data_IF_731568685823
#
_entry.id   IF_731568685823
#
_cell.length_a   1.000
_cell.length_b   1.000
_cell.length_c   1.000
_cell.angle_alpha   90.00
_cell.angle_beta   90.00
_cell.angle_gamma   90.00
#
_symmetry.space_group_name_H-M   'P 1'
#
loop_
_entity.id
_entity.type
_entity.pdbx_description
1 polymer ?
#
# COMPACT_ATOMS: atom_id res chain seq x y z
N UNK A 1 -18.83 -13.59 18.44
CA UNK A 1 -17.38 -12.19 19.00
C UNK A 1 -17.92 -11.40 19.79
N UNK A 2 -18.93 -10.77 19.58
CA UNK A 2 -19.32 -9.12 20.46
C UNK A 2 -19.62 -9.84 21.72
N UNK A 3 -20.35 -11.09 21.95
CA UNK A 3 -21.15 -10.91 23.07
C UNK A 3 -19.99 -12.10 23.93
N UNK A 4 -18.80 -12.52 23.17
CA UNK A 4 -17.98 -13.06 24.44
C UNK A 4 -17.24 -11.57 24.54
N UNK A 5 -16.66 -10.35 23.92
CA UNK A 5 -15.97 -9.63 24.54
C UNK A 5 -16.92 -8.75 25.53
N UNK A 6 -18.21 -8.86 25.53
CA UNK A 6 -18.70 -7.92 26.28
C UNK A 6 -19.18 -8.76 27.57
N UNK A 7 -18.77 -10.08 27.89
CA UNK A 7 -18.47 -10.80 29.44
C UNK A 7 -17.52 -10.75 29.53
N UNK A 8 -16.22 -10.61 28.65
CA UNK A 8 -14.74 -10.15 29.24
C UNK A 8 -14.39 -9.13 29.73
N UNK A 9 -15.15 -8.30 29.41
CA UNK A 9 -14.83 -6.88 29.29
C UNK A 9 -16.07 -6.47 30.09
N UNK A 10 -15.15 -4.96 30.71
CA UNK A 10 -16.72 -4.05 31.07
C UNK A 10 -17.45 -3.66 30.09
N UNK A 11 -18.82 -3.75 30.15
CA UNK A 11 -20.18 -3.89 28.79
C UNK A 11 -19.41 -2.66 27.70
N UNK A 12 -18.71 -0.96 28.16
CA UNK A 12 -18.68 0.06 27.28
C UNK A 12 -17.04 -0.53 26.74
N UNK A 13 -16.25 -0.66 27.19
CA UNK A 13 -14.92 -1.86 26.75
C UNK A 13 -14.98 -2.94 25.44
N UNK A 14 -16.00 -3.50 26.26
CA UNK A 14 -16.34 -4.91 24.93
C UNK A 14 -16.47 -4.33 23.81
N UNK A 15 -17.74 -3.50 24.01
CA UNK A 15 -18.25 -3.15 22.89
C UNK A 15 -17.48 -2.21 21.24
N UNK A 16 -16.68 -1.45 22.69
CA UNK A 16 -15.92 -0.50 21.83
C UNK A 16 -14.23 -1.70 21.04
N UNK A 17 -13.95 -2.41 21.98
CA UNK A 17 -12.98 -3.41 21.36
C UNK A 17 -13.69 -4.26 20.05
N UNK A 18 -15.27 -4.50 20.26
CA UNK A 18 -16.02 -5.12 18.91
C UNK A 18 -16.45 -4.38 17.73
N UNK A 19 -16.16 -2.87 17.89
CA UNK A 19 -16.14 -2.02 16.85
C UNK A 19 -14.99 -1.64 16.55
N UNK A 20 -13.38 -1.77 16.87
CA UNK A 20 -12.51 -1.34 16.15
C UNK A 20 -12.28 -2.65 15.73
N UNK A 21 -12.17 -3.79 16.20
CA UNK A 21 -11.91 -5.22 15.29
C UNK A 21 -13.11 -5.25 14.24
N UNK A 22 -14.30 -4.68 14.35
CA UNK A 22 -14.60 -4.59 13.11
C UNK A 22 -14.76 -3.66 11.93
N UNK A 23 -14.05 -2.48 11.95
CA UNK A 23 -13.37 -1.20 11.63
C UNK A 23 -12.46 -1.64 10.41
N UNK A 24 -11.68 -3.00 11.34
CA UNK A 24 -10.44 -3.36 10.61
C UNK A 24 -10.78 -3.64 9.20
N UNK A 25 -12.02 -4.55 9.05
CA UNK A 25 -12.01 -4.30 7.85
C UNK A 25 -12.23 -3.45 6.35
N UNK A 26 -12.91 -2.44 6.96
CA UNK A 26 -12.51 -1.22 5.92
C UNK A 26 -10.80 -0.87 5.72
N UNK A 27 -10.06 -1.15 6.23
CA UNK A 27 -9.14 -0.70 6.41
C UNK A 27 -8.04 -1.94 5.38
N UNK A 28 -8.75 -3.27 5.34
CA UNK A 28 -7.96 -4.44 4.63
C UNK A 28 -8.40 -3.83 3.06
N UNK A 29 -10.05 -3.64 3.29
CA UNK A 29 -10.45 -3.46 1.79
C UNK A 29 -9.79 -2.22 0.89
N UNK A 30 -9.50 -0.90 1.70
CA UNK A 30 -9.15 -0.48 1.28
C UNK A 30 -7.65 -0.39 0.85
N UNK A 31 -6.78 -1.47 1.58
CA UNK A 31 -5.16 -1.48 1.51
C UNK A 31 -5.06 -2.70 0.45
N UNK A 32 -6.13 -3.47 0.17
CA UNK A 32 -6.56 -4.75 -1.23
C UNK A 32 -6.75 -3.70 -2.57
N UNK A 33 -7.48 -2.46 -2.69
CA UNK A 33 -7.78 -2.05 -3.51
C UNK A 33 -6.79 -1.16 -4.16
N UNK A 34 -6.10 -0.07 -3.06
CA UNK A 34 -4.99 0.32 -3.24
C UNK A 34 -3.82 -0.42 -4.15
N UNK A 35 -3.43 -1.43 -3.05
CA UNK A 35 -2.13 -2.76 -3.31
C UNK A 35 -2.95 -3.09 -5.37
N UNK A 36 -3.94 -3.58 -5.42
CA UNK A 36 -4.44 -4.17 -6.32
C UNK A 36 -4.21 -3.47 -7.97
N UNK A 37 -5.52 -2.40 -7.59
CA UNK A 37 -5.38 -1.26 -8.62
C UNK A 37 -4.20 -0.69 -8.50
N UNK A 38 -3.45 -0.36 -7.82
CA UNK A 38 -1.64 0.42 -8.20
C UNK A 38 -0.95 -0.69 -8.59
N UNK A 39 -0.86 -1.46 -8.18
CA UNK A 39 0.17 -2.72 -8.97
C UNK A 39 -0.26 -2.60 -10.12
N UNK A 40 -1.70 -2.77 -10.70
CA UNK A 40 -1.77 -2.99 -12.33
C UNK A 40 -1.27 -1.83 -12.80
N UNK A 41 -1.26 -0.72 -12.57
CA UNK A 41 -1.02 0.74 -12.64
C UNK A 41 0.23 0.91 -13.19
N UNK A 42 1.04 0.02 -11.92
CA UNK A 42 2.82 0.05 -11.34
C UNK A 42 3.34 -1.27 -12.34
N UNK A 43 2.57 -1.81 -13.47
CA UNK A 43 3.03 -2.66 -14.24
C UNK A 43 3.49 -1.98 -15.71
N UNK A 44 2.33 -1.41 -15.62
CA UNK A 44 2.41 -0.27 -17.00
C UNK A 44 3.00 0.39 -17.16
N UNK A 45 3.41 1.63 -15.47
CA UNK A 45 4.39 2.41 -15.56
C UNK A 45 5.88 1.49 -15.57
N UNK A 46 6.28 0.42 -14.95
CA UNK A 46 7.16 -0.27 -14.68
C UNK A 46 7.56 -0.55 -16.33
N UNK A 47 7.15 -0.85 -16.95
CA UNK A 47 7.11 -1.16 -18.75
C UNK A 47 7.66 -0.10 -19.49
N UNK A 48 6.89 1.09 -19.64
CA UNK A 48 7.42 2.33 -19.91
C UNK A 48 8.53 2.53 -19.61
N UNK A 49 8.78 2.08 -18.00
CA UNK A 49 10.30 3.18 -17.70
C UNK A 49 11.57 1.87 -18.18
N UNK A 50 11.43 0.77 -18.64
CA UNK A 50 12.61 0.03 -18.97
C UNK A 50 12.22 -0.14 -20.80
N UNK A 51 11.56 0.60 -21.09
CA UNK A 51 11.36 0.24 -22.96
C UNK A 51 12.46 1.45 -23.44
N UNK A 52 12.72 1.20 -24.38
CA UNK A 52 13.89 1.38 -25.10
C UNK A 52 13.63 3.20 -25.80
N UNK A 53 12.19 3.22 -25.78
CA UNK A 53 11.96 4.67 -26.18
C UNK A 53 11.66 5.75 -24.95
N UNK A 54 12.84 6.64 -25.27
CA UNK A 54 13.23 7.61 -24.81
C UNK A 54 11.55 8.62 -24.51
N UNK A 55 10.84 8.81 -25.19
CA UNK A 55 9.62 9.54 -24.59
C UNK A 55 8.65 8.71 -24.01
N UNK A 56 8.53 7.14 -24.25
CA UNK A 56 7.80 6.64 -22.84
C UNK A 56 8.45 6.46 -21.46
N UNK A 57 9.91 6.75 -21.83
CA UNK A 57 10.70 6.79 -20.24
C UNK A 57 10.55 8.15 -19.94
N UNK A 58 10.58 8.48 -19.98
CA UNK A 58 10.52 10.15 -19.53
C UNK A 58 8.61 10.80 -19.46
N UNK A 59 7.97 10.09 -19.81
CA UNK A 59 6.64 10.32 -19.61
C UNK A 59 6.58 9.30 -18.23
N UNK A 60 6.82 8.31 -18.20
CA UNK A 60 6.57 7.63 -16.80
C UNK A 60 7.45 8.08 -15.86
N UNK A 61 8.93 8.67 -16.00
CA UNK A 61 9.63 9.01 -15.01
C UNK A 61 9.02 10.42 -14.73
N UNK A 62 8.26 11.19 -15.43
CA UNK A 62 7.65 12.24 -14.52
C UNK A 62 6.34 12.39 -14.07
N UNK A 63 5.78 11.04 -14.21
CA UNK A 63 4.56 10.16 -13.54
C UNK A 63 5.34 10.34 -11.72
N UNK A 64 6.00 9.39 -12.28
CA UNK A 64 6.77 8.65 -10.75
C UNK A 64 7.32 9.78 -9.77
N UNK A 65 8.05 10.86 -10.82
CA UNK A 65 8.48 11.89 -9.98
C UNK A 65 7.65 12.69 -9.18
N UNK A 66 6.75 12.97 -9.80
CA UNK A 66 5.49 13.89 -9.22
C UNK A 66 5.34 13.33 -8.29
N UNK A 67 4.54 12.03 -7.95
CA UNK A 67 3.80 11.15 -7.53
C UNK A 67 4.46 10.82 -6.18
N UNK A 68 5.66 10.79 -6.02
CA UNK A 68 6.55 10.29 -4.98
C UNK A 68 6.72 11.39 -4.33
N UNK A 69 7.18 12.70 -4.89
CA UNK A 69 7.72 14.07 -4.31
C UNK A 69 6.89 14.09 -3.64
N UNK A 70 5.17 13.86 -3.32
CA UNK A 70 3.93 14.38 -3.18
C UNK A 70 3.69 13.23 -1.70
N UNK A 71 3.84 13.67 -0.58
CA UNK A 71 3.40 13.23 0.39
C UNK A 71 2.05 12.59 0.72
N UNK A 72 1.98 11.53 0.88
CA UNK A 72 0.36 10.73 0.58
C UNK A 72 -0.69 11.99 1.25
N UNK A 73 -0.64 12.26 2.36
CA UNK A 73 -1.84 13.15 3.24
C UNK A 73 -1.49 14.34 2.04
N UNK A 74 -0.95 15.01 1.48
CA UNK A 74 -1.07 16.20 0.78
C UNK A 74 -2.31 15.40 -1.04
N UNK A 75 -1.55 14.21 -1.24
CA UNK A 75 -2.73 14.11 -2.20
C UNK A 75 -3.85 13.04 -1.95
N UNK A 76 -4.35 13.10 -0.63
CA UNK A 76 -5.69 12.86 0.28
C UNK A 76 -6.25 13.92 0.12
N UNK A 77 -5.56 14.81 0.58
CA UNK A 77 -6.25 16.18 0.55
C UNK A 77 -6.89 17.14 -0.76
N UNK A 78 -5.97 16.68 -1.70
CA UNK A 78 -5.84 16.79 -2.92
C UNK A 78 -7.32 16.66 -3.74
N UNK A 79 -7.14 15.18 -3.61
CA UNK A 79 -8.70 14.37 -4.08
C UNK A 79 -9.54 14.67 -3.21
N UNK A 80 -9.39 13.93 -2.38
CA UNK A 80 -10.43 14.51 -0.93
C UNK A 80 -11.62 15.25 -0.81
N UNK A 81 -10.48 16.65 -0.64
CA UNK A 81 -11.17 18.13 -0.19
C UNK A 81 -11.11 18.63 -1.54
N UNK A 82 -9.96 18.79 -2.00
CA UNK A 82 -9.41 20.12 -2.99
C UNK A 82 -10.22 20.07 -4.38
N UNK A 83 -10.45 19.01 -5.05
CA UNK A 83 -10.84 18.35 -5.99
C UNK A 83 -12.77 18.68 -5.94
N UNK A 84 -13.37 18.32 -5.11
CA UNK A 84 -14.35 18.46 -4.86
C UNK A 84 -14.64 19.98 -3.93
N UNK A 85 -14.26 20.28 -3.23
CA UNK A 85 -14.39 21.74 -3.76
C UNK A 85 -14.38 22.82 -4.43
N UNK A 86 -13.54 22.39 -5.57
CA UNK A 86 -13.19 22.82 -7.08
C UNK A 86 -14.32 22.84 -7.87
N UNK A 87 -14.74 21.20 -7.42
CA UNK A 87 -15.98 21.52 -8.86
C UNK A 87 -17.55 21.74 -8.18
N UNK A 88 -17.32 22.15 -6.82
CA UNK A 88 -18.60 22.24 -6.09
C UNK A 88 -19.52 20.42 -5.88
N UNK A 89 -19.11 19.67 -5.64
CA UNK A 89 -19.46 18.09 -5.42
C UNK A 89 -18.86 17.58 -4.33
N UNK A 90 -19.73 16.69 -3.26
CA UNK A 90 -18.78 16.27 -2.30
C UNK A 90 -18.26 14.85 -2.88
N UNK A 91 -17.23 14.57 -2.87
CA UNK A 91 -16.65 12.84 -3.11
C UNK A 91 -17.19 12.16 -1.84
N UNK A 92 -17.43 10.38 -1.95
CA UNK A 92 -17.76 9.76 -1.08
C UNK A 92 -15.95 9.26 -0.58
N UNK A 93 -15.69 9.48 0.79
CA UNK A 93 -14.54 9.18 1.24
C UNK A 93 -14.09 7.99 0.77
N UNK A 94 -14.55 7.30 0.43
CA UNK A 94 -14.16 5.46 -0.51
C UNK A 94 -13.40 5.98 -1.60
N UNK A 95 -14.03 6.65 -2.57
CA UNK A 95 -13.25 6.84 -4.08
C UNK A 95 -12.09 7.73 -3.85
N UNK A 96 -12.34 8.72 -2.58
CA UNK A 96 -11.25 9.66 -2.69
C UNK A 96 -10.09 8.87 -2.42
N UNK A 97 -9.94 8.27 -1.62
CA UNK A 97 -8.99 7.12 -0.17
C UNK A 97 -8.37 6.34 -1.75
N UNK A 98 -9.48 5.85 -1.91
CA UNK A 98 -8.85 4.77 -3.14
C UNK A 98 -8.40 5.23 -4.55
N UNK A 99 -8.77 6.07 -4.93
CA UNK A 99 -7.66 7.18 -6.07
C UNK A 99 -6.66 7.53 -5.81
N UNK A 100 -6.54 8.33 -4.27
CA UNK A 100 -5.36 8.78 -3.78
C UNK A 100 -3.99 7.41 -3.72
N UNK A 101 -4.71 7.10 -3.21
CA UNK A 101 -3.64 5.44 -2.37
C UNK A 101 -3.48 4.15 -3.83
N UNK A 102 -4.34 4.43 -5.23
CA UNK A 102 -4.14 4.28 -6.19
C UNK A 102 -2.93 4.28 -6.69
N UNK A 103 -2.79 6.00 -6.93
CA UNK A 103 -2.04 6.68 -7.41
C UNK A 103 -0.68 6.73 -6.37
N UNK A 104 -0.87 6.74 -5.73
CA UNK A 104 0.45 7.01 -4.89
C UNK A 104 1.07 5.34 -4.78
N UNK A 105 0.26 4.53 -4.35
CA UNK A 105 1.21 2.83 -5.06
C UNK A 105 1.73 2.44 -6.22
N UNK A 106 1.05 3.55 -6.72
CA UNK A 106 1.22 2.80 -8.90
C UNK A 106 2.92 3.57 -8.64
N UNK A 107 2.81 4.49 -8.26
CA UNK A 107 4.16 5.58 -8.63
C UNK A 107 5.55 4.50 -7.54
N UNK A 108 5.23 4.24 -6.51
CA UNK A 108 6.19 3.44 -5.88
C UNK A 108 6.55 1.81 -5.94
N UNK A 109 5.81 1.73 -6.17
CA UNK A 109 5.26 0.03 -7.09
C UNK A 109 6.26 -0.10 -8.28
N UNK A 110 5.98 0.98 -9.04
CA UNK A 110 6.79 1.04 -10.40
C UNK A 110 8.26 0.94 -10.22
N UNK A 111 8.81 1.75 -9.29
CA UNK A 111 10.12 2.14 -9.12
C UNK A 111 10.81 0.45 -7.96
N UNK A 112 10.13 0.34 -7.20
CA UNK A 112 10.34 -1.31 -6.76
C UNK A 112 11.12 -1.82 -8.06
N UNK A 113 9.84 -2.22 -8.59
CA UNK A 113 9.95 -3.42 -9.64
C UNK A 113 11.59 -2.78 -10.95
N UNK A 114 11.16 -1.58 -11.15
CA UNK A 114 12.38 -1.03 -11.96
C UNK A 114 13.61 -1.23 -11.08
N UNK A 115 13.68 -1.02 -9.83
CA UNK A 115 14.84 -1.25 -9.33
C UNK A 115 15.05 -2.95 -9.15
N UNK A 116 14.41 -3.78 -9.18
CA UNK A 116 14.35 -5.08 -9.22
C UNK A 116 14.89 -5.75 -10.59
N UNK A 117 14.27 -4.78 -11.84
CA UNK A 117 14.98 -5.41 -13.42
C UNK A 117 16.37 -4.65 -13.27
N UNK A 118 16.38 -3.88 -12.86
CA UNK A 118 18.00 -2.46 -12.83
C UNK A 118 19.16 -3.87 -12.12
N UNK A 119 18.73 -4.51 -11.18
CA UNK A 119 19.35 -5.41 -10.45
C UNK A 119 20.15 -6.88 -10.86
N UNK A 120 19.58 -7.49 -12.41
CA UNK A 120 19.67 -8.12 -12.98
C UNK A 120 21.38 -7.91 -13.77
N UNK A 121 21.96 -8.76 -13.50
CA UNK A 121 23.40 -8.72 -14.30
C UNK A 121 23.02 -8.06 -15.73
N UNK A 122 24.02 -7.39 -15.91
CA UNK A 122 23.99 -6.85 -17.70
C UNK A 122 24.34 -7.71 -18.79
N UNK A 123 25.21 -8.83 -17.89
CA UNK A 123 25.40 -10.13 -18.91
C UNK A 123 24.18 -11.38 -19.28
N UNK A 124 23.33 -10.71 -18.73
CA UNK A 124 22.05 -11.44 -18.75
C UNK A 124 21.16 -11.10 -20.25
N UNK A 125 21.21 -9.88 -20.06
CA UNK A 125 20.73 -9.26 -20.93
C UNK A 125 21.61 -9.16 -22.24
N UNK A 126 23.17 -9.43 -22.15
CA UNK A 126 23.99 -9.34 -23.05
C UNK A 126 23.95 -10.41 -24.15
N UNK A 127 23.81 -11.56 -22.74
CA UNK A 127 23.73 -12.79 -23.65
C UNK A 127 21.96 -13.42 -24.36
N UNK A 128 21.00 -12.74 -23.68
CA UNK A 128 20.32 -12.93 -24.13
C UNK A 128 20.21 -11.92 -26.11
N UNK A 129 20.57 -11.15 -25.61
CA UNK A 129 20.61 -10.52 -27.22
C UNK A 129 21.73 -11.27 -28.23
N UNK A 130 22.73 -11.81 -27.59
CA UNK A 130 23.21 -12.61 -28.51
C UNK A 130 22.64 -13.60 -28.88
N UNK A 131 21.63 -13.88 -28.50
CA UNK A 131 20.69 -15.08 -29.17
C UNK A 131 19.91 -14.73 -29.93
N UNK A 132 20.09 -13.66 -30.48
CA UNK A 132 19.43 -12.59 -31.48
C UNK A 132 17.56 -12.56 -30.49
N UNK A 133 17.36 -12.78 -29.64
CA UNK A 133 15.55 -12.34 -28.76
C UNK A 133 15.89 -11.04 -28.87
N UNK A 134 14.36 -10.86 -29.32
CA UNK A 134 13.74 -9.13 -29.23
C UNK A 134 13.48 -9.04 -27.81
N UNK A 135 13.24 -7.28 -27.42
CA UNK A 135 13.18 -7.07 -26.08
C UNK A 135 12.10 -7.34 -25.12
N UNK A 136 10.97 -7.78 -26.14
CA UNK A 136 9.88 -8.42 -25.53
C UNK A 136 10.08 -10.20 -25.33
N UNK A 137 11.11 -10.83 -25.83
CA UNK A 137 10.98 -12.26 -25.35
C UNK A 137 12.65 -12.30 -24.24
N UNK A 138 13.92 -11.29 -23.85
CA UNK A 138 14.52 -11.12 -23.34
C UNK A 138 13.76 -10.93 -22.09
N UNK A 139 12.44 -9.90 -22.52
CA UNK A 139 11.86 -9.40 -20.82
C UNK A 139 10.87 -10.74 -19.94
N UNK A 140 10.54 -11.39 -21.19
CA UNK A 140 9.28 -12.40 -20.38
C UNK A 140 10.37 -13.52 -20.20
N UNK A 141 11.26 -14.30 -20.97
CA UNK A 141 11.84 -15.46 -20.75
C UNK A 141 12.93 -15.19 -20.03
N UNK A 142 14.13 -14.72 -19.64
CA UNK A 142 15.15 -14.37 -19.13
C UNK A 142 14.85 -13.38 -18.40
N UNK A 143 14.47 -12.22 -18.05
CA UNK A 143 14.49 -11.11 -16.83
C UNK A 143 13.33 -11.37 -16.11
N UNK A 144 12.11 -11.53 -16.24
CA UNK A 144 11.40 -11.66 -15.71
C UNK A 144 11.14 -12.48 -14.59
N UNK A 145 11.76 -13.53 -15.00
CA UNK A 145 11.56 -15.04 -13.87
C UNK A 145 12.43 -14.46 -13.03
N UNK A 146 13.40 -13.75 -13.58
CA UNK A 146 14.43 -13.80 -12.46
C UNK A 146 14.25 -12.64 -11.42
N UNK A 147 13.74 -11.15 -11.89
CA UNK A 147 13.58 -10.60 -11.48
C UNK A 147 12.18 -10.44 -10.07
N UNK A 148 11.23 -11.79 -10.24
CA UNK A 148 10.28 -12.03 -9.38
C UNK A 148 11.52 -12.26 -7.95
N UNK A 149 12.50 -12.76 -8.18
CA UNK A 149 12.79 -13.27 -6.67
C UNK A 149 13.50 -11.97 -6.33
N UNK A 150 13.82 -10.83 -6.51
CA UNK A 150 14.46 -9.82 -6.43
C UNK A 150 13.23 -8.47 -6.00
N UNK A 151 12.41 -8.70 -6.48
CA UNK A 151 11.03 -7.80 -6.52
C UNK A 151 10.07 -7.61 -5.10
N UNK A 152 9.61 -9.46 -4.70
CA UNK A 152 9.05 -10.18 -4.03
C UNK A 152 9.09 -9.63 -2.82
N UNK A 153 9.93 -9.47 -1.95
CA UNK A 153 10.29 -8.94 -0.21
C UNK A 153 10.05 -7.41 -0.33
N UNK A 154 10.94 -6.64 -1.13
CA UNK A 154 10.48 -4.82 -1.47
C UNK A 154 8.85 -4.90 -1.82
N UNK A 155 8.13 -5.70 -2.42
CA UNK A 155 6.50 -5.57 -2.35
C UNK A 155 6.08 -6.01 -1.59
N UNK A 156 6.58 -7.16 -0.82
CA UNK A 156 5.31 -6.87 0.41
C UNK A 156 5.87 -6.27 1.56
N UNK A 157 6.84 -5.46 1.85
CA UNK A 157 7.18 -4.67 3.16
C UNK A 157 6.72 -3.49 2.06
N UNK A 158 6.67 -2.78 0.99
CA UNK A 158 5.62 -1.88 0.48
C UNK A 158 3.84 -2.28 0.85
N UNK A 159 3.89 -3.27 0.62
CA UNK A 159 1.94 -3.33 1.17
C UNK A 159 1.81 -3.18 3.02
N UNK A 160 2.84 -3.07 3.53
CA UNK A 160 2.78 -3.01 5.01
C UNK A 160 2.49 -1.87 5.52
N UNK A 161 3.49 -1.03 4.34
CA UNK A 161 3.61 0.64 4.52
C UNK A 161 2.18 1.04 3.86
N UNK A 162 1.50 0.52 2.79
CA UNK A 162 -0.02 0.90 2.32
C UNK A 162 -1.00 0.18 3.56
N UNK A 163 -0.75 -0.38 4.21
CA UNK A 163 -1.37 -1.02 5.34
C UNK A 163 -1.45 0.25 6.32
N UNK A 164 -0.11 0.63 6.82
CA UNK A 164 -0.47 1.74 7.71
C UNK A 164 -0.50 3.08 7.45
N UNK A 165 -0.46 3.31 5.71
CA UNK A 165 -0.86 4.48 5.26
C UNK A 165 -2.44 4.96 5.18
N UNK A 166 -2.91 3.68 4.95
CA UNK A 166 -4.32 4.11 4.64
C UNK A 166 -4.73 4.65 5.84
N UNK A 167 -4.11 4.39 6.67
CA UNK A 167 -4.77 5.48 8.35
C UNK A 167 -4.80 6.46 8.54
N UNK A 168 -4.14 7.27 6.91
CA UNK A 168 -4.20 8.64 7.03
C UNK A 168 -6.02 9.23 6.35
N UNK A 169 -6.21 8.39 5.42
CA UNK A 169 -7.38 8.46 5.00
C UNK A 169 -9.01 8.66 5.49
N UNK A 170 -8.74 8.88 7.24
CA UNK A 170 -9.21 9.11 8.09
C UNK A 170 -9.52 11.04 8.19
N UNK A 171 -8.58 11.50 7.77
CA UNK A 171 -8.81 12.77 7.60
C UNK A 171 -9.46 13.25 6.67
N UNK A 172 -9.95 12.71 5.78
CA UNK A 172 -10.96 13.33 4.48
C UNK A 172 -12.35 12.20 4.98
N UNK A 173 -12.62 11.62 6.39
CA UNK A 173 -13.57 11.38 6.59
C UNK A 173 -13.88 9.42 6.42
N UNK A 174 -12.93 8.95 6.09
CA UNK A 174 -12.60 7.58 5.62
C UNK A 174 -13.09 6.82 6.90
N UNK A 175 -14.21 6.27 6.89
CA UNK A 175 -15.02 5.56 7.85
C UNK A 175 -13.83 4.01 8.42
N UNK A 176 -12.64 4.61 9.40
CA UNK A 176 -11.88 3.25 9.10
C UNK A 176 -11.35 2.90 10.78
N UNK A 177 -10.45 1.68 10.59
CA UNK A 177 -9.84 1.58 12.47
C UNK A 177 -9.72 2.69 12.85
N UNK A 178 -8.93 3.75 12.16
CA UNK A 178 -8.07 5.49 13.21
C UNK A 178 -9.01 6.02 12.90
N UNK A 179 -10.14 6.57 12.43
CA UNK A 179 -11.22 7.61 12.65
C UNK A 179 -12.11 6.55 14.07
N UNK A 180 -12.57 5.60 13.75
CA UNK A 180 -13.64 5.09 14.68
C UNK A 180 -12.97 5.28 16.45
N UNK A 181 -11.94 4.78 16.50
CA UNK A 181 -10.46 4.46 17.64
C UNK A 181 -10.44 6.44 17.99
N UNK A 182 -10.37 7.43 16.95
CA UNK A 182 -10.25 8.63 17.88
C UNK A 182 -11.51 9.24 18.08
N UNK A 183 -12.70 8.51 17.88
CA UNK A 183 -13.92 9.21 17.88
C UNK A 183 -14.31 8.64 19.67
N UNK A 184 -13.90 7.43 19.85
CA UNK A 184 -14.01 6.82 20.90
C UNK A 184 -13.23 7.41 21.89
N UNK A 185 -11.88 7.55 21.59
CA UNK A 185 -10.97 8.22 22.39
C UNK A 185 -11.12 9.73 22.98
N UNK A 186 -12.36 10.62 22.44
CA UNK A 186 -12.82 11.49 22.58
C UNK A 186 -14.44 11.32 23.00
N UNK A 187 -14.61 10.49 23.27
CA UNK A 187 -16.04 10.06 24.23
C UNK A 187 -16.36 10.15 25.62
N UNK A 188 -17.15 10.87 26.14
CA UNK A 188 -17.61 11.09 27.56
C UNK A 188 -17.83 9.26 27.79
N UNK A 189 -17.02 8.61 27.90
CA UNK A 189 -17.69 7.58 28.27
C UNK A 189 -16.36 6.71 29.04
N UNK A 190 -16.86 5.97 30.48
CA UNK A 190 -15.78 5.59 31.04
C UNK A 190 -15.01 3.79 30.28
N UNK A 191 -14.09 4.13 30.02
CA UNK A 191 -13.12 2.81 29.12
C UNK A 191 -12.90 3.44 27.71
N UNK A 192 -13.00 4.68 27.53
CA UNK A 192 -12.85 4.84 26.41
C UNK A 192 -11.66 6.06 26.53
N UNK A 193 -10.59 6.20 27.43
CA UNK A 193 -9.46 6.95 27.70
C UNK A 193 -8.61 6.80 26.41
N UNK A 194 -8.29 7.90 25.88
CA UNK A 194 -6.56 7.92 24.75
C UNK A 194 -5.99 6.62 25.29
N UNK A 195 -5.69 6.99 26.81
CA UNK A 195 -4.00 6.06 26.96
C UNK A 195 -4.80 4.24 27.06
N UNK A 196 -6.15 4.15 26.85
CA UNK A 196 -6.50 2.80 26.54
C UNK A 196 -7.12 2.52 24.78
N UNK A 197 -7.88 3.28 24.27
CA UNK A 197 -8.12 2.88 23.07
C UNK A 197 -6.97 3.01 22.30
N UNK A 198 -5.90 4.04 22.29
CA UNK A 198 -4.58 4.04 21.40
C UNK A 198 -4.16 2.99 21.28
N UNK A 199 -3.63 2.58 22.69
CA UNK A 199 -2.53 0.97 22.70
C UNK A 199 -3.17 -0.12 21.96
N UNK A 200 -4.98 -0.01 21.86
CA UNK A 200 -5.61 -1.12 21.70
C UNK A 200 -5.52 -1.28 20.03
N UNK A 201 -5.59 0.12 19.65
CA UNK A 201 -5.71 0.26 18.54
C UNK A 201 -4.03 -0.12 17.42
N UNK A 202 -3.18 0.09 18.65
CA UNK A 202 -1.52 -0.43 18.12
C UNK A 202 -1.60 -1.75 18.03
N UNK A 203 -2.35 -2.22 18.96
CA UNK A 203 -2.42 -3.77 18.98
C UNK A 203 -3.02 -4.10 17.57
N UNK A 204 -4.07 -3.82 17.50
CA UNK A 204 -4.98 -4.42 16.15
C UNK A 204 -3.49 -3.95 14.72
N UNK A 205 -2.86 -3.27 14.61
CA UNK A 205 -1.95 -2.87 13.97
C UNK A 205 -0.97 -3.58 13.83
N UNK A 206 -0.25 -3.72 14.98
CA UNK A 206 0.66 -4.94 15.12
C UNK A 206 0.05 -6.26 14.57
N UNK A 207 -0.92 -6.66 14.83
CA UNK A 207 -1.55 -7.80 14.40
C UNK A 207 -1.84 -8.37 12.68
N UNK A 208 -2.05 -6.97 12.51
CA UNK A 208 -2.01 -6.88 10.50
C UNK A 208 -0.73 -6.95 10.18
N UNK A 209 0.00 -6.74 10.51
CA UNK A 209 1.49 -5.90 9.90
C UNK A 209 2.33 -6.70 10.20
N UNK A 210 2.28 -7.53 11.45
CA UNK A 210 3.44 -8.55 12.09
C UNK A 210 3.60 -10.14 11.16
N UNK A 211 2.42 -10.37 10.88
CA UNK A 211 2.40 -11.71 9.70
C UNK A 211 3.05 -11.15 8.73
N UNK A 212 2.97 -9.90 8.29
CA UNK A 212 3.21 -9.91 6.76
C UNK A 212 5.12 -9.26 6.59
N UNK A 213 5.31 -8.92 8.17
CA UNK A 213 7.03 -8.17 7.96
C UNK A 213 7.47 -9.98 8.22
N UNK A 214 6.75 -10.67 9.30
CA UNK A 214 7.92 -12.39 9.11
C UNK A 214 8.07 -13.02 8.00
N UNK A 215 6.67 -12.60 6.92
CA UNK A 215 6.53 -12.95 5.60
C UNK A 215 7.52 -12.60 4.95
N UNK A 216 7.93 -11.26 4.95
CA UNK A 216 8.75 -10.50 3.74
C UNK A 216 10.07 -11.04 4.41
N UNK A 217 10.46 -11.11 5.81
CA UNK A 217 11.62 -11.21 5.91
C UNK A 217 11.82 -12.96 5.76
N UNK A 218 11.20 -13.44 5.82
CA UNK A 218 11.18 -15.13 5.26
C UNK A 218 12.09 -15.22 4.05
N UNK A 219 11.27 -13.94 2.82
CA UNK A 219 11.50 -13.76 1.46
C UNK A 219 12.89 -13.68 1.25
N UNK A 220 13.32 -12.62 2.10
CA UNK A 220 14.24 -11.77 1.92
C UNK A 220 15.58 -12.48 2.17
N UNK A 221 15.41 -13.74 3.26
CA UNK A 221 16.92 -14.72 3.78
C UNK A 221 16.36 -16.13 2.56
N UNK A 222 14.82 -16.81 1.85
CA UNK A 222 15.36 -17.15 0.90
C UNK A 222 15.69 -16.89 -0.24
N UNK A 223 15.39 -15.74 -1.03
CA UNK A 223 16.51 -14.86 -1.99
C UNK A 223 17.73 -14.82 -1.89
N UNK A 224 18.41 -14.59 -0.45
CA UNK A 224 19.71 -14.43 -0.36
C UNK A 224 20.61 -15.49 -0.12
N UNK A 225 20.19 -16.51 0.08
CA UNK A 225 20.35 -17.96 0.30
C UNK A 225 21.04 -18.91 -1.39
N UNK A 226 20.21 -18.20 -2.40
CA UNK A 226 19.96 -18.67 -3.67
C UNK A 226 20.78 -18.12 -4.79
N UNK A 227 21.85 -16.56 -4.21
CA UNK A 227 22.77 -15.95 -4.62
C UNK A 227 24.31 -16.64 -4.19
#
# INVERSE_FOLDING_TARGET
>A
MQEILIETFDKPLGIIIAQLISATRFKIYLSLIAFTGGGLIALLITFLRIHPSKILNYISFSYVWLFQSLPLLMLLFIIGLGIPRFIGQDFDPWYAASISLVIFTSAYLAEVWRGAILAIPKGQWEGAAALNLNFLQILRLIIIPQVYKYSIAPTVSFLIQIIKGTSLAYIIGFQDLMLLGKRWANAPVIGSEPFIIFPIMAVLYFCLCYPLAIYAKHLEKKCAIEN
#
